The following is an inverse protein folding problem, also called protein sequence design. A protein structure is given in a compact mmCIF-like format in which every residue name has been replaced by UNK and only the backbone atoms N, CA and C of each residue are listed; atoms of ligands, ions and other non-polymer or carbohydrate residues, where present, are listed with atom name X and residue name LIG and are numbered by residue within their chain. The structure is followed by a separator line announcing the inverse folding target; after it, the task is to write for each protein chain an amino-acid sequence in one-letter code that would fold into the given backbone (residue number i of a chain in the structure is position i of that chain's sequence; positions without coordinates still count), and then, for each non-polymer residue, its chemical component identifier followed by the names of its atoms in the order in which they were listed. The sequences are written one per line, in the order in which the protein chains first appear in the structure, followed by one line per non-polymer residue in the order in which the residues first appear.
data_IF_738178011053
#
_entry.id   IF_738178011053
#
_cell.length_a   1.000
_cell.length_b   1.000
_cell.length_c   1.000
_cell.angle_alpha   90.00
_cell.angle_beta   90.00
_cell.angle_gamma   90.00
#
_symmetry.space_group_name_H-M   'P 1'
#
loop_
_entity.id
_entity.type
_entity.pdbx_description
1 polymer ?
#
# COMPACT_ATOMS: atom_id res chain seq x y z
N UNK A 1 24.06 -8.52 7.73
CA UNK A 1 25.30 -7.88 7.35
C UNK A 1 25.47 -6.39 7.66
N UNK A 2 23.97 -5.64 7.35
CA UNK A 2 23.71 -4.34 7.42
C UNK A 2 23.61 -3.78 9.01
N UNK A 3 22.57 -4.30 9.92
CA UNK A 3 22.11 -4.53 11.02
C UNK A 3 23.11 -5.13 12.16
N UNK A 4 24.48 -6.01 11.71
CA UNK A 4 25.46 -6.30 12.35
C UNK A 4 26.43 -4.92 12.17
N UNK A 5 26.47 -4.46 11.12
CA UNK A 5 27.29 -3.16 10.53
C UNK A 5 27.00 -1.90 10.94
N UNK A 6 25.73 -1.99 11.06
CA UNK A 6 25.06 -0.69 11.69
C UNK A 6 25.46 0.36 10.52
N UNK A 7 25.16 0.08 9.40
CA UNK A 7 25.46 0.76 7.85
C UNK A 7 24.04 0.56 7.25
N UNK A 8 23.08 1.58 6.56
CA UNK A 8 22.24 1.58 6.14
C UNK A 8 22.64 1.83 4.90
N UNK A 9 22.31 0.71 3.96
CA UNK A 9 22.27 1.13 2.27
C UNK A 9 21.54 1.70 0.97
N UNK A 10 22.23 2.39 0.52
CA UNK A 10 21.67 3.92 -0.01
C UNK A 10 20.47 2.68 -0.89
N UNK A 11 18.83 2.87 -0.50
CA UNK A 11 18.32 1.93 -1.71
C UNK A 11 18.39 2.55 -3.18
N UNK A 12 19.36 2.75 -3.95
CA UNK A 12 19.65 3.27 -5.36
C UNK A 12 20.88 3.06 -5.15
N UNK A 13 21.54 2.57 -4.34
CA UNK A 13 22.96 1.78 -4.48
C UNK A 13 23.39 1.24 -6.24
N UNK A 14 24.00 1.11 -6.59
CA UNK A 14 24.23 0.33 -8.10
C UNK A 14 24.19 -1.50 -7.57
N UNK A 15 23.70 -2.01 -8.23
CA UNK A 15 23.76 -3.28 -7.74
C UNK A 15 22.65 -3.86 -7.10
N UNK A 16 22.69 -3.61 -5.84
CA UNK A 16 22.50 -4.16 -4.32
C UNK A 16 21.58 -3.33 -3.90
N UNK A 17 21.40 -2.23 -4.23
CA UNK A 17 19.94 -1.25 -3.80
C UNK A 17 18.48 -1.97 -4.54
N UNK A 18 17.53 -1.66 -3.29
CA UNK A 18 16.34 -2.20 -3.53
C UNK A 18 15.72 -1.28 -5.09
N UNK A 19 16.19 -0.32 -5.66
CA UNK A 19 15.57 0.50 -6.44
C UNK A 19 16.44 0.13 -8.02
N UNK A 20 17.58 -0.61 -7.67
CA UNK A 20 18.82 -0.68 -8.61
C UNK A 20 18.13 -1.53 -10.12
N UNK A 21 16.96 -2.51 -9.81
CA UNK A 21 16.44 -3.08 -10.67
C UNK A 21 14.97 -2.59 -10.90
N UNK A 22 14.35 -1.55 -10.44
CA UNK A 22 13.39 -1.03 -10.49
C UNK A 22 12.69 -0.23 -11.80
N UNK A 23 11.66 -0.56 -12.28
CA UNK A 23 11.32 -0.18 -13.73
C UNK A 23 10.13 0.47 -13.95
N UNK A 24 9.69 2.17 -14.07
CA UNK A 24 8.58 2.51 -13.88
C UNK A 24 8.03 3.26 -15.00
N UNK A 25 8.74 3.18 -16.19
CA UNK A 25 7.91 3.76 -17.39
C UNK A 25 7.22 2.38 -18.19
N UNK A 26 5.98 2.58 -18.63
CA UNK A 26 4.99 1.02 -19.51
C UNK A 26 6.07 0.88 -20.69
N UNK A 27 7.01 1.75 -21.36
CA UNK A 27 7.73 1.35 -22.72
C UNK A 27 8.69 0.68 -22.05
N UNK A 28 9.45 0.90 -21.01
CA UNK A 28 10.70 0.43 -20.54
C UNK A 28 9.74 -1.17 -19.73
N UNK A 29 9.22 -1.39 -19.37
CA UNK A 29 8.45 -2.81 -18.24
C UNK A 29 8.17 -3.73 -19.91
N UNK A 30 7.70 -2.99 -21.00
CA UNK A 30 7.11 -3.77 -22.43
C UNK A 30 8.14 -4.35 -22.82
N UNK A 31 9.37 -3.51 -23.23
CA UNK A 31 11.32 -3.95 -23.77
C UNK A 31 11.29 -4.82 -22.90
N UNK A 32 11.35 -4.96 -21.43
CA UNK A 32 11.84 -5.63 -20.24
C UNK A 32 11.20 -7.22 -20.63
N UNK A 33 9.79 -7.06 -20.38
CA UNK A 33 9.26 -8.42 -20.92
C UNK A 33 9.42 -8.99 -21.84
N UNK A 34 9.47 -8.42 -23.12
CA UNK A 34 10.38 -9.09 -24.03
C UNK A 34 11.95 -9.05 -24.63
N UNK A 35 13.10 -8.76 -23.85
CA UNK A 35 14.08 -8.81 -23.61
C UNK A 35 14.21 -7.89 -22.82
N UNK A 36 14.70 -8.69 -21.76
CA UNK A 36 15.59 -7.98 -20.38
C UNK A 36 16.32 -6.68 -20.36
N UNK A 37 17.74 -7.83 -21.28
CA UNK A 37 18.99 -7.08 -21.84
C UNK A 37 18.91 -5.89 -22.43
N UNK A 38 17.48 -5.14 -22.57
CA UNK A 38 17.16 -3.87 -23.47
C UNK A 38 17.71 -2.97 -22.15
N UNK A 39 17.44 -3.32 -21.04
CA UNK A 39 17.13 -1.69 -19.68
C UNK A 39 18.13 -2.70 -18.89
N UNK A 40 18.56 -3.74 -18.79
CA UNK A 40 19.35 -4.96 -17.42
C UNK A 40 20.83 -5.13 -18.44
N UNK A 41 21.64 -4.63 -17.62
CA UNK A 41 22.77 -4.92 -18.42
C UNK A 41 23.51 -6.60 -17.72
N UNK A 42 22.76 -7.07 -16.53
CA UNK A 42 22.87 -8.49 -15.86
C UNK A 42 22.12 -8.45 -15.14
N UNK A 43 21.48 -9.70 -15.27
CA UNK A 43 20.16 -10.05 -14.16
C UNK A 43 20.03 -9.68 -12.94
N UNK A 44 19.24 -9.35 -12.35
CA UNK A 44 19.37 -8.83 -10.92
C UNK A 44 20.01 -10.09 -9.70
N UNK A 45 19.41 -11.63 -9.97
CA UNK A 45 19.72 -12.87 -9.34
C UNK A 45 21.78 -12.96 -8.66
N UNK A 46 22.13 -12.43 -9.92
CA UNK A 46 23.60 -12.17 -9.88
C UNK A 46 24.13 -11.62 -9.11
N UNK A 47 23.25 -10.44 -8.06
CA UNK A 47 23.65 -9.23 -7.27
C UNK A 47 22.57 -9.81 -6.06
N UNK A 48 22.00 -11.01 -6.13
CA UNK A 48 21.05 -11.36 -4.90
C UNK A 48 19.87 -10.21 -4.83
N UNK A 49 19.66 -9.91 -5.94
CA UNK A 49 18.42 -8.53 -6.32
C UNK A 49 17.15 -8.83 -7.03
N UNK A 50 15.87 -8.58 -6.79
CA UNK A 50 15.13 -8.93 -7.96
C UNK A 50 14.48 -7.61 -8.88
N UNK A 51 14.25 -8.14 -9.85
CA UNK A 51 13.32 -7.01 -10.58
C UNK A 51 11.99 -6.17 -10.32
N UNK A 52 11.80 -5.45 -9.86
CA UNK A 52 10.28 -4.99 -9.50
C UNK A 52 9.58 -3.26 -10.74
N UNK A 53 8.52 -4.07 -10.74
CA UNK A 53 7.87 -2.65 -11.67
C UNK A 53 7.02 -2.25 -10.72
N UNK A 54 7.39 -0.73 -10.67
CA UNK A 54 6.59 0.04 -9.99
C UNK A 54 5.71 0.98 -10.70
N UNK A 55 4.51 1.09 -10.08
CA UNK A 55 3.43 1.49 -10.60
C UNK A 55 3.86 3.26 -10.57
N UNK A 56 2.77 3.63 -10.89
CA UNK A 56 3.20 5.36 -11.40
C UNK A 56 1.54 6.00 -12.95
N UNK A 57 1.62 6.92 -12.31
CA UNK A 57 0.57 8.06 -13.86
C UNK A 57 1.53 7.55 -14.66
N UNK A 58 3.05 7.24 -15.00
CA UNK A 58 3.57 6.75 -16.25
C UNK A 58 3.07 5.09 -16.40
N UNK A 59 2.79 4.61 -15.56
CA UNK A 59 2.62 2.76 -15.90
C UNK A 59 1.63 2.97 -17.08
N UNK A 60 1.92 1.76 -18.13
CA UNK A 60 1.22 1.70 -19.34
C UNK A 60 0.48 0.32 -19.25
N UNK A 61 -0.36 -0.50 -19.77
CA UNK A 61 -1.47 -1.79 -19.60
C UNK A 61 0.05 -2.95 -19.38
N UNK A 62 1.13 -2.63 -19.85
CA UNK A 62 2.13 -3.58 -19.58
C UNK A 62 2.79 -3.92 -18.24
N UNK A 63 2.98 -3.13 -17.30
CA UNK A 63 3.44 -3.04 -16.31
C UNK A 63 2.25 -3.25 -15.62
N UNK A 64 0.62 -3.22 -15.77
CA UNK A 64 -0.37 -4.07 -15.32
C UNK A 64 -0.35 -5.33 -15.39
N UNK A 65 -0.14 -5.63 -16.63
CA UNK A 65 -0.11 -7.24 -17.27
C UNK A 65 1.32 -7.79 -16.22
N UNK A 66 2.08 -7.20 -15.89
CA UNK A 66 3.35 -7.77 -15.39
C UNK A 66 3.46 -8.15 -14.17
N UNK A 67 2.70 -6.95 -13.23
CA UNK A 67 1.99 -7.27 -11.76
C UNK A 67 0.75 -8.34 -11.63
N UNK A 68 0.12 -8.29 -12.50
CA UNK A 68 -1.05 -9.39 -12.34
C UNK A 68 -0.51 -10.84 -13.02
N UNK A 69 1.20 -11.03 -13.69
CA UNK A 69 1.64 -12.54 -13.98
C UNK A 69 1.32 -13.53 -13.23
N UNK A 70 1.16 -12.92 -11.64
CA UNK A 70 0.85 -14.31 -10.48
C UNK A 70 0.03 -14.31 -9.99
N UNK A 71 -1.43 -13.59 -10.64
CA UNK A 71 -2.79 -13.58 -10.32
C UNK A 71 -3.12 -14.35 -11.85
N UNK A 72 -2.72 -13.99 -12.78
CA UNK A 72 -3.18 -14.20 -14.29
C UNK A 72 -2.28 -14.63 -15.26
N UNK A 73 -1.83 -15.58 -14.86
CA UNK A 73 -0.97 -15.69 -15.93
C UNK A 73 -1.38 -16.03 -17.55
N UNK A 74 -0.23 -15.19 -18.57
CA UNK A 74 -0.27 -14.42 -19.75
C UNK A 74 -1.49 -13.66 -19.84
N UNK A 75 -1.60 -12.77 -19.17
CA UNK A 75 -2.55 -11.72 -19.10
C UNK A 75 -2.20 -10.38 -20.31
N UNK A 76 -2.89 -10.82 -21.23
CA UNK A 76 -2.40 -9.77 -22.30
C UNK A 76 -3.30 -8.07 -21.99
N UNK A 77 -1.75 -6.90 -21.86
CA UNK A 77 -1.81 -5.67 -21.69
C UNK A 77 -2.95 -4.89 -22.23
N UNK A 78 -3.62 -5.29 -23.01
CA UNK A 78 -4.58 -4.78 -23.80
C UNK A 78 -6.33 -5.58 -23.03
N UNK A 79 -6.09 -6.57 -22.09
CA UNK A 79 -7.25 -7.48 -21.49
C UNK A 79 -8.23 -6.28 -21.26
N UNK A 80 -9.51 -6.44 -21.26
CA UNK A 80 -10.35 -5.32 -20.65
C UNK A 80 -10.02 -5.06 -18.87
N UNK A 81 -9.54 -6.12 -18.48
CA UNK A 81 -9.38 -6.17 -17.00
C UNK A 81 -7.97 -5.14 -16.17
N UNK A 82 -7.08 -5.68 -17.34
CA UNK A 82 -5.86 -4.54 -17.41
C UNK A 82 -6.03 -2.92 -17.71
N UNK A 83 -6.84 -2.67 -18.41
CA UNK A 83 -7.26 -1.33 -18.66
C UNK A 83 -8.28 -0.80 -18.06
N UNK A 84 -9.44 -1.56 -17.98
CA UNK A 84 -10.39 -0.91 -16.53
C UNK A 84 -9.40 -0.69 -15.55
N UNK A 85 -8.34 -1.81 -14.48
CA UNK A 85 -7.09 -1.37 -13.18
C UNK A 85 -6.55 -0.14 -13.58
N UNK A 86 -5.72 -0.18 -14.85
CA UNK A 86 -4.90 0.61 -14.98
C UNK A 86 -5.74 2.48 -15.06
N UNK A 87 -7.23 2.63 -15.32
CA UNK A 87 -7.95 4.03 -15.68
C UNK A 87 -8.28 3.98 -13.98
N UNK A 88 -8.32 2.71 -12.97
CA UNK A 88 -8.76 3.10 -11.88
C UNK A 88 -7.35 3.57 -11.03
N UNK A 89 -6.31 3.32 -11.55
CA UNK A 89 -4.78 3.56 -10.52
C UNK A 89 -5.08 4.87 -10.80
N UNK A 90 -5.20 5.30 -12.13
CA UNK A 90 -4.71 6.94 -12.55
C UNK A 90 -5.57 7.93 -11.98
N UNK A 91 -6.96 7.64 -12.03
CA UNK A 91 -7.91 7.95 -10.54
C UNK A 91 -7.75 8.18 -9.42
N UNK A 92 -7.18 7.34 -8.93
CA UNK A 92 -6.92 7.44 -7.19
C UNK A 92 -5.25 8.19 -7.33
N UNK A 93 -4.79 8.03 -8.16
CA UNK A 93 -3.34 9.00 -7.80
C UNK A 93 -3.80 10.42 -7.90
N UNK A 94 -4.85 10.77 -8.63
CA UNK A 94 -5.17 11.91 -8.81
C UNK A 94 -6.04 12.81 -8.19
N UNK A 95 -6.41 11.65 -6.87
CA UNK A 95 -6.84 11.86 -5.92
C UNK A 95 -6.02 11.82 -4.39
N UNK A 96 -4.73 11.97 -4.99
CA UNK A 96 -3.60 12.01 -3.94
C UNK A 96 -2.98 10.12 -3.44
N UNK A 97 -3.53 9.56 -3.87
CA UNK A 97 -2.99 7.99 -3.49
C UNK A 97 -1.36 7.97 -4.53
N UNK A 98 -0.78 6.88 -3.73
CA UNK A 98 0.70 6.83 -4.24
C UNK A 98 0.64 4.76 -3.90
N UNK A 99 0.61 4.37 -5.28
CA UNK A 99 0.89 2.82 -5.44
C UNK A 99 2.26 2.64 -5.64
N UNK A 100 3.36 3.58 -5.57
CA UNK A 100 4.96 3.11 -5.36
C UNK A 100 5.39 2.73 -3.78
N UNK A 101 5.33 1.44 -4.18
CA UNK A 101 5.61 0.69 -3.23
C UNK A 101 4.60 0.26 -2.35
N UNK A 102 3.09 0.38 -2.99
CA UNK A 102 2.21 0.09 -1.80
C UNK A 102 1.79 -1.23 -2.76
N UNK A 103 2.42 -2.65 -2.90
CA UNK A 103 2.44 -3.60 -3.37
C UNK A 103 0.96 -3.86 -3.37
N UNK A 104 0.44 -4.46 -1.42
CA UNK A 104 -0.91 -5.03 -1.15
C UNK A 104 -2.06 -4.23 -1.73
N UNK A 105 -2.08 -2.89 -1.68
CA UNK A 105 -2.67 -1.98 -2.00
C UNK A 105 -2.97 -2.49 -3.59
N UNK A 106 -2.10 -2.42 -4.32
CA UNK A 106 -2.37 -2.66 -5.85
C UNK A 106 -3.31 -4.06 -5.89
N UNK A 107 -2.81 -4.95 -4.94
CA UNK A 107 -3.39 -6.39 -5.27
C UNK A 107 -4.56 -6.26 -4.82
N UNK A 108 -5.60 -5.79 -3.34
CA UNK A 108 -6.33 -5.47 -3.34
C UNK A 108 -6.93 -4.83 -4.62
N UNK A 109 -6.77 -4.10 -5.05
CA UNK A 109 -7.50 -3.48 -5.99
C UNK A 109 -8.20 -4.22 -7.45
N UNK A 110 -6.45 -5.22 -7.68
CA UNK A 110 -6.95 -6.14 -8.48
C UNK A 110 -7.75 -6.99 -8.22
N UNK A 111 -7.72 -7.56 -7.21
CA UNK A 111 -8.78 -8.90 -6.33
C UNK A 111 -9.77 -8.68 -6.66
N UNK A 112 -10.31 -6.59 -6.50
CA UNK A 112 -11.90 -6.46 -6.66
C UNK A 112 -11.76 -5.91 -7.56
N UNK A 113 -11.30 -5.88 -8.83
CA UNK A 113 -11.51 -5.16 -10.29
C UNK A 113 -11.86 -7.04 -10.92
N UNK A 114 -11.34 -8.43 -9.88
CA UNK A 114 -11.62 -9.45 -10.96
C UNK A 114 -12.75 -10.18 -9.92
N UNK A 115 -13.32 -9.39 -9.34
CA UNK A 115 -14.32 -10.13 -8.26
C UNK A 115 -13.92 -10.95 -6.88
N UNK A 116 -12.82 -11.29 -7.20
CA UNK A 116 -11.93 -12.29 -6.18
C UNK A 116 -12.07 -11.77 -4.77
N UNK A 117 -12.21 -10.75 -4.19
CA UNK A 117 -11.66 -9.82 -3.50
C UNK A 117 -13.21 -9.89 -1.70
N UNK A 118 -12.94 -10.94 -0.80
CA UNK A 118 -13.60 -10.57 0.13
C UNK A 118 -13.35 -9.46 1.04
N UNK A 119 -13.95 -8.47 1.60
CA UNK A 119 -13.55 -7.69 2.65
C UNK A 119 -13.71 -8.42 4.08
N UNK A 120 -12.72 -8.29 4.57
CA UNK A 120 -12.13 -9.03 6.22
C UNK A 120 -13.39 -8.65 7.09
N UNK A 121 -13.60 -7.70 7.04
CA UNK A 121 -14.57 -6.78 7.94
C UNK A 121 -15.86 -5.67 6.98
N UNK A 122 -17.02 -5.71 7.92
CA UNK A 122 -17.42 -3.94 7.17
C UNK A 122 -17.62 -3.47 8.25
N UNK A 123 -16.97 -2.13 8.10
CA UNK A 123 -17.12 -1.30 8.88
C UNK A 123 -18.27 -0.58 9.13
N UNK A 124 -18.73 -0.33 10.48
CA UNK A 124 -20.05 0.30 10.67
C UNK A 124 -20.38 1.63 11.11
N UNK A 125 -18.98 1.86 11.75
CA UNK A 125 -18.63 3.28 12.25
C UNK A 125 -17.67 3.32 13.26
N UNK A 126 -17.26 4.43 13.14
CA UNK A 126 -15.97 5.20 14.49
C UNK A 126 -16.47 6.50 14.48
N UNK A 127 -15.51 6.67 15.57
CA UNK A 127 -15.52 7.96 16.12
C UNK A 127 -14.54 8.19 17.22
N UNK A 128 -13.77 9.23 17.10
CA UNK A 128 -12.56 9.97 17.93
C UNK A 128 -12.88 10.76 18.72
N UNK A 129 -12.59 10.57 19.99
CA UNK A 129 -13.05 11.79 21.23
C UNK A 129 -11.55 12.05 21.59
N UNK A 130 -11.40 13.83 21.12
CA UNK A 130 -9.60 14.40 21.91
C UNK A 130 -10.04 15.18 22.89
N UNK A 131 -9.75 15.21 24.04
CA UNK A 131 -9.70 15.46 25.27
C UNK A 131 -8.62 16.03 25.86
N UNK A 132 -8.09 17.50 25.83
CA UNK A 132 -7.41 18.57 26.22
C UNK A 132 -7.43 18.95 27.92
N UNK A 133 -6.72 18.65 28.93
CA UNK A 133 -6.77 19.08 30.18
C UNK A 133 -5.54 19.47 30.69
N UNK A 134 -5.63 20.16 31.74
CA UNK A 134 -4.30 21.09 32.68
C UNK A 134 -3.44 19.49 32.57
N UNK A 135 -3.87 18.33 32.87
CA UNK A 135 -2.86 17.04 33.02
C UNK A 135 -2.38 16.51 31.83
N UNK A 136 -3.01 17.25 30.65
CA UNK A 136 -2.14 16.32 29.20
C UNK A 136 -3.62 16.17 28.47
N UNK A 137 -3.05 15.71 27.29
CA UNK A 137 -4.02 15.38 26.50
C UNK A 137 -4.54 13.49 26.30
N UNK A 138 -5.42 13.69 26.29
CA UNK A 138 -6.15 12.28 26.15
C UNK A 138 -6.98 12.07 24.55
N UNK A 139 -6.49 10.65 24.11
CA UNK A 139 -7.58 10.42 22.79
C UNK A 139 -8.05 8.94 22.99
N UNK A 140 -9.15 9.12 23.17
CA UNK A 140 -10.18 7.84 22.71
C UNK A 140 -10.80 7.11 21.59
N UNK A 141 -10.31 5.92 20.55
CA UNK A 141 -11.43 5.71 19.66
C UNK A 141 -12.00 5.26 20.36
N UNK A 142 -13.33 4.85 19.20
CA UNK A 142 -14.72 3.51 19.31
C UNK A 142 -14.91 3.52 18.09
N UNK A 143 -14.58 2.02 17.95
CA UNK A 143 -14.58 1.14 16.64
C UNK A 143 -15.69 0.03 16.60
N UNK A 144 -16.76 0.42 15.32
CA UNK A 144 -17.78 -0.72 15.20
C UNK A 144 -17.87 -1.01 13.82
N UNK A 145 -17.26 -2.49 13.88
CA UNK A 145 -17.38 -3.75 12.72
C UNK A 145 -18.12 -4.64 12.59
N UNK A 146 -18.07 -5.23 11.94
CA UNK A 146 -18.75 -6.83 11.39
C UNK A 146 -17.70 -7.48 10.94
N UNK A 147 -18.09 -8.77 11.48
CA UNK A 147 -16.67 -9.75 11.07
C UNK A 147 -18.00 -10.79 10.92
N UNK A 148 -18.04 -11.57 9.94
CA UNK A 148 -18.57 -12.56 9.26
C UNK A 148 -20.32 -13.05 10.18
N UNK A 149 -21.18 -11.69 10.16
CA UNK A 149 -21.98 -11.24 11.04
C UNK A 149 -22.13 -11.07 12.12
N UNK A 150 -20.75 -10.57 13.19
CA UNK A 150 -21.17 -10.82 14.30
C UNK A 150 -20.53 -9.53 14.46
N UNK A 151 -21.24 -8.45 15.41
CA UNK A 151 -20.78 -7.39 15.84
C UNK A 151 -20.11 -6.79 16.57
N UNK A 152 -18.53 -6.49 16.74
CA UNK A 152 -17.59 -5.90 17.38
C UNK A 152 -18.00 -4.53 17.50
N UNK A 153 -18.12 -3.79 19.08
CA UNK A 153 -17.79 -2.64 19.47
C UNK A 153 -16.51 -2.74 20.50
N UNK A 154 -15.33 -2.08 19.85
CA UNK A 154 -14.31 -1.80 21.14
C UNK A 154 -14.05 -0.22 20.97
N UNK A 155 -13.48 -0.35 22.35
CA UNK A 155 -12.75 1.14 22.66
C UNK A 155 -11.43 0.63 23.22
N UNK A 156 -10.81 2.28 22.82
CA UNK A 156 -9.15 2.22 23.19
C UNK A 156 -8.77 3.87 23.31
N UNK A 157 -7.99 3.74 23.81
CA UNK A 157 -7.22 4.93 23.96
C UNK A 157 -5.43 4.85 23.30
N UNK A 158 -5.27 5.85 22.87
CA UNK A 158 -3.49 6.37 22.62
C UNK A 158 -3.49 7.73 22.67
N UNK A 159 -2.21 7.86 22.36
CA UNK A 159 -1.24 8.78 22.22
C UNK A 159 -1.98 9.78 20.73
N UNK A 160 -2.59 9.28 20.14
CA UNK A 160 -3.10 10.48 19.21
C UNK A 160 -4.60 9.47 18.39
N UNK A 161 -5.02 10.32 17.63
CA UNK A 161 -6.26 10.19 17.24
C UNK A 161 -6.39 8.54 15.99
N UNK A 162 -5.13 8.36 15.07
CA UNK A 162 -4.64 7.58 14.41
C UNK A 162 -3.79 6.07 15.19
N UNK A 163 -3.19 6.24 16.32
CA UNK A 163 -3.21 5.05 17.37
C UNK A 163 -3.57 4.57 18.57
N UNK A 164 -4.99 5.19 18.49
CA UNK A 164 -6.38 5.18 19.45
C UNK A 164 -7.30 4.31 18.74
N UNK A 165 -7.39 4.65 17.15
CA UNK A 165 -8.39 3.67 15.87
C UNK A 165 -7.86 2.61 15.72
N UNK A 166 -6.42 2.74 15.79
CA UNK A 166 -5.24 1.12 15.55
C UNK A 166 -5.70 0.34 16.47
N UNK A 167 -5.53 0.70 17.62
CA UNK A 167 -6.28 0.05 18.74
C UNK A 167 -7.29 -0.18 19.24
N UNK A 168 -8.15 0.67 19.10
CA UNK A 168 -9.72 -0.28 19.19
C UNK A 168 -9.88 -1.24 17.77
N UNK A 169 -9.22 -0.97 16.42
CA UNK A 169 -9.50 -1.93 15.42
C UNK A 169 -9.05 -3.61 16.02
N UNK A 170 -7.21 -2.91 16.47
CA UNK A 170 -6.80 -4.49 16.58
C UNK A 170 -7.50 -5.00 17.81
N UNK A 171 -7.93 -4.61 18.45
CA UNK A 171 -8.96 -5.25 19.69
C UNK A 171 -10.53 -6.29 19.31
N UNK A 172 -10.76 -6.00 18.02
CA UNK A 172 -11.91 -6.27 17.33
C UNK A 172 -11.00 -7.87 16.43
N UNK A 173 -9.88 -7.25 15.46
CA UNK A 173 -9.87 -8.31 14.60
C UNK A 173 -8.46 -9.37 15.02
N UNK A 174 -7.93 -9.27 15.91
CA UNK A 174 -6.96 -9.70 16.25
C UNK A 174 -7.97 -11.08 17.53
N UNK A 175 -8.91 -10.87 17.85
CA UNK A 175 -9.59 -12.10 18.33
C UNK A 175 -10.59 -13.46 17.11
N UNK A 176 -10.05 -12.78 16.23
CA UNK A 176 -10.61 -13.52 14.63
C UNK A 176 -9.44 -13.73 13.44
N UNK A 177 -8.33 -12.79 13.53
CA UNK A 177 -7.07 -12.87 12.85
C UNK A 177 -5.78 -13.09 13.92
N UNK A 178 -5.57 -13.91 13.95
CA UNK A 178 -4.24 -13.93 15.54
C UNK A 178 -3.25 -13.51 15.15
N UNK A 179 -2.93 -13.47 13.95
CA UNK A 179 -2.08 -13.41 13.02
C UNK A 179 -1.21 -11.44 13.14
N UNK A 180 -2.48 -11.03 13.23
CA UNK A 180 -2.14 -9.44 13.46
C UNK A 180 -0.99 -9.18 14.32
N UNK A 181 -1.52 -9.77 15.48
CA UNK A 181 -0.39 -9.41 16.31
C UNK A 181 1.04 -9.44 16.07
N UNK A 182 1.59 -10.10 15.18
CA UNK A 182 2.57 -9.95 14.12
C UNK A 182 3.05 -8.90 13.48
N UNK A 183 1.83 -8.11 13.10
CA UNK A 183 1.68 -6.91 12.06
C UNK A 183 2.27 -5.67 13.12
N UNK A 184 3.37 -4.95 12.34
CA UNK A 184 3.27 -3.45 13.03
C UNK A 184 3.26 -2.70 11.73
N UNK A 185 3.10 -1.57 12.19
CA UNK A 185 3.10 -0.58 11.39
C UNK A 185 5.34 -0.06 11.06
N UNK A 186 5.63 0.16 10.37
CA UNK A 186 6.89 0.66 9.66
C UNK A 186 6.77 1.90 9.70
N UNK A 187 6.47 2.58 8.59
CA UNK A 187 6.23 3.67 8.31
C UNK A 187 4.85 4.25 8.07
N UNK A 188 4.71 5.76 8.35
CA UNK A 188 3.47 6.41 8.66
C UNK A 188 3.55 7.52 7.76
N UNK A 189 3.46 8.00 6.63
CA UNK A 189 3.79 9.53 5.90
C UNK A 189 2.03 9.75 5.58
N UNK A 190 2.09 11.27 6.30
CA UNK A 190 0.69 12.27 5.87
C UNK A 190 1.16 13.64 5.17
N UNK A 191 0.51 13.22 3.62
CA UNK A 191 0.23 14.44 2.80
C UNK A 191 -0.64 15.40 2.63
N UNK A 192 -0.61 16.82 2.85
CA UNK A 192 -1.52 17.91 2.58
C UNK A 192 -2.00 18.11 0.87
N UNK A 193 -3.09 17.82 0.62
CA UNK A 193 -3.61 17.64 -0.89
C UNK A 193 -3.57 19.12 -1.48
N UNK A 194 -4.43 19.77 -0.67
CA UNK A 194 -5.06 20.91 -0.78
C UNK A 194 -4.44 22.17 0.25
N UNK A 195 -3.25 22.51 0.17
CA UNK A 195 -2.14 23.13 0.96
C UNK A 195 -2.96 24.82 0.89
N UNK A 196 -3.47 25.41 -0.30
CA UNK A 196 -4.23 26.62 -0.18
C UNK A 196 -5.66 26.85 0.48
N UNK A 197 -6.15 25.50 1.38
CA UNK A 197 -7.34 25.51 2.08
C UNK A 197 -6.96 25.53 3.03
N UNK A 198 -5.72 26.22 3.56
CA UNK A 198 -5.20 26.02 5.20
C UNK A 198 -5.67 25.25 5.93
N UNK A 199 -6.36 25.27 7.15
CA UNK A 199 -7.10 24.47 8.06
C UNK A 199 -7.91 23.40 7.49
N UNK A 200 -8.53 23.81 6.73
CA UNK A 200 -9.46 22.93 5.93
C UNK A 200 -8.33 21.75 4.35
N UNK A 201 -7.51 22.06 4.55
CA UNK A 201 -6.67 21.15 3.64
C UNK A 201 -7.05 19.58 3.55
N UNK A 202 -7.10 19.10 2.66
CA UNK A 202 -7.05 17.56 2.94
C UNK A 202 -6.04 16.92 3.09
N UNK A 203 -5.93 15.85 3.54
CA UNK A 203 -4.75 15.13 4.24
C UNK A 203 -4.70 13.84 3.39
N UNK A 204 -3.91 12.84 2.90
CA UNK A 204 -3.88 11.26 2.88
C UNK A 204 -2.77 11.09 3.57
N UNK A 205 -2.56 9.74 4.21
CA UNK A 205 -1.72 8.84 4.90
C UNK A 205 -1.89 7.55 4.13
#
# INVERSE_FOLDING_TARGET
LSEVANVYHDHRQPYVGESAFAHKGGVHVDAMMKQPETYEHCTPELTGNERRFLLSEQSGGATIAAKLEHMIPGLDKHHPTAVKLLQQIKQLENQGYVFEGAEASFEILARRALGTYQDPFRLIGFRTINRKSTEGSEVEAIVKIEIDGTVYHTVADGDGPVNALDAALRQALESVYPSLKEVHLEDYKVRVLSSEDGTAAQVRG
#
